data_IF_326858248841
#
_entry.id   IF_326858248841
#
_cell.length_a   1.000
_cell.length_b   1.000
_cell.length_c   1.000
_cell.angle_alpha   90.00
_cell.angle_beta   90.00
_cell.angle_gamma   90.00
#
_symmetry.space_group_name_H-M   'P 1'
#
loop_
_entity.id
_entity.type
_entity.pdbx_description
1 polymer ?
#
# COMPACT_ATOMS: atom_id res chain seq x y z
N UNK A 1 -0.89 45.88 -45.32
CA UNK A 1 -1.25 44.48 -43.78
C UNK A 1 -3.06 44.30 -44.41
N UNK A 2 -3.57 43.07 -44.78
CA UNK A 2 -4.87 43.16 -45.52
C UNK A 2 -5.44 42.84 -44.12
N UNK A 3 -6.77 43.31 -44.45
CA UNK A 3 -7.97 43.33 -43.32
C UNK A 3 -7.89 41.62 -42.94
N UNK A 4 -8.06 40.89 -43.54
CA UNK A 4 -7.96 39.63 -43.62
C UNK A 4 -6.80 38.87 -42.22
N UNK A 5 -5.41 39.69 -41.93
CA UNK A 5 -4.44 39.68 -40.94
C UNK A 5 -4.90 40.62 -39.52
N UNK A 6 -5.46 41.16 -40.00
CA UNK A 6 -6.25 41.71 -38.43
C UNK A 6 -7.78 41.29 -38.00
N UNK A 7 -8.63 40.55 -39.16
CA UNK A 7 -9.24 39.56 -38.33
C UNK A 7 -8.47 38.51 -37.55
N UNK A 8 -7.63 38.09 -37.87
CA UNK A 8 -6.69 37.19 -37.69
C UNK A 8 -6.16 37.45 -36.29
N UNK A 9 -5.87 38.63 -36.28
CA UNK A 9 -5.38 39.06 -34.94
C UNK A 9 -6.65 39.30 -33.79
N UNK A 10 -7.45 39.42 -34.24
CA UNK A 10 -8.61 39.91 -33.85
C UNK A 10 -9.12 38.39 -32.63
N UNK A 11 -9.39 37.72 -33.73
CA UNK A 11 -9.55 36.58 -33.65
C UNK A 11 -8.83 35.71 -32.45
N UNK A 12 -7.59 35.62 -32.69
CA UNK A 12 -6.12 35.29 -31.75
C UNK A 12 -6.46 36.18 -30.25
N UNK A 13 -7.11 37.57 -30.21
CA UNK A 13 -6.63 37.93 -28.87
C UNK A 13 -8.16 37.72 -28.19
N UNK A 14 -9.38 37.42 -28.83
CA UNK A 14 -10.31 36.90 -28.25
C UNK A 14 -10.36 35.08 -27.76
N UNK A 15 -9.15 34.45 -28.75
CA UNK A 15 -9.04 32.68 -27.87
C UNK A 15 -8.33 33.04 -26.77
N UNK A 16 -6.91 34.30 -26.53
CA UNK A 16 -6.32 34.14 -25.19
C UNK A 16 -6.76 35.11 -24.07
N UNK A 17 -7.73 35.79 -24.90
CA UNK A 17 -8.91 36.33 -23.38
C UNK A 17 -9.25 35.04 -23.00
N UNK A 18 -10.28 34.67 -23.38
CA UNK A 18 -10.93 33.62 -22.88
C UNK A 18 -10.12 31.89 -22.36
N UNK A 19 -8.92 32.10 -23.02
CA UNK A 19 -8.11 31.00 -22.00
C UNK A 19 -7.41 31.64 -20.72
N UNK A 20 -7.43 32.68 -20.86
CA UNK A 20 -6.38 33.60 -20.06
C UNK A 20 -7.86 33.67 -18.15
N UNK A 21 -8.99 33.48 -18.98
CA UNK A 21 -10.26 33.86 -17.82
C UNK A 21 -10.72 32.58 -17.48
N UNK A 22 -10.67 31.57 -17.99
CA UNK A 22 -10.79 30.08 -18.30
C UNK A 22 -9.64 29.26 -17.26
N UNK A 23 -8.04 30.10 -17.18
CA UNK A 23 -7.24 29.36 -16.19
C UNK A 23 -7.07 30.21 -15.15
N UNK A 24 -8.15 31.58 -15.36
CA UNK A 24 -7.81 32.37 -13.71
C UNK A 24 -8.80 31.70 -12.72
N UNK A 25 -10.37 31.45 -13.33
CA UNK A 25 -11.77 30.43 -12.94
C UNK A 25 -10.82 28.88 -12.01
N UNK A 26 -10.46 28.44 -13.47
CA UNK A 26 -9.49 27.21 -12.81
C UNK A 26 -8.53 27.14 -11.39
N UNK A 27 -7.91 28.32 -11.20
CA UNK A 27 -6.87 28.83 -10.17
C UNK A 27 -7.93 28.95 -9.24
N UNK A 28 -8.98 30.00 -9.10
CA UNK A 28 -9.65 29.86 -8.28
C UNK A 28 -10.67 28.72 -7.80
N UNK A 29 -11.15 28.06 -8.43
CA UNK A 29 -11.94 26.70 -8.13
C UNK A 29 -10.71 25.75 -7.17
N UNK A 30 -9.43 25.53 -7.63
CA UNK A 30 -8.39 25.11 -6.76
C UNK A 30 -7.67 25.53 -5.58
N UNK A 31 -7.87 26.65 -5.40
CA UNK A 31 -7.66 27.21 -4.16
C UNK A 31 -9.21 27.48 -3.30
N UNK A 32 -10.37 27.54 -3.41
CA UNK A 32 -11.39 27.07 -3.12
C UNK A 32 -11.47 25.39 -2.44
N UNK A 33 -11.03 24.68 -3.45
CA UNK A 33 -11.07 23.08 -3.20
C UNK A 33 -10.09 22.83 -2.08
N UNK A 34 -8.56 23.72 -2.15
CA UNK A 34 -7.62 23.65 -1.58
C UNK A 34 -8.10 24.15 0.01
N UNK A 35 -9.09 25.78 0.15
CA UNK A 35 -9.30 25.86 0.99
C UNK A 35 -10.28 24.98 1.87
N UNK A 36 -11.22 24.37 1.06
CA UNK A 36 -11.95 23.53 1.72
C UNK A 36 -11.61 22.15 2.26
N UNK A 37 -10.13 21.66 1.78
CA UNK A 37 -9.45 20.67 2.08
C UNK A 37 -9.18 21.24 3.53
N UNK A 38 -8.99 22.27 3.64
CA UNK A 38 -8.15 22.65 4.77
C UNK A 38 -8.93 22.84 6.26
N UNK A 39 -10.41 23.33 5.47
CA UNK A 39 -11.52 23.43 6.69
C UNK A 39 -11.94 21.99 7.32
N UNK A 40 -12.04 21.17 6.20
CA UNK A 40 -12.22 19.87 6.51
C UNK A 40 -10.89 18.84 7.02
N UNK A 41 -9.73 19.11 6.83
CA UNK A 41 -8.61 18.82 7.66
C UNK A 41 -8.77 18.84 8.86
N UNK A 42 -8.95 17.91 9.79
CA UNK A 42 -9.06 17.84 11.36
C UNK A 42 -7.90 18.45 11.92
N UNK A 43 -8.56 19.84 12.69
CA UNK A 43 -7.45 20.79 12.93
C UNK A 43 -6.34 19.95 14.34
N UNK A 44 -5.31 20.27 14.23
CA UNK A 44 -4.35 19.64 15.36
C UNK A 44 -5.00 18.64 15.51
N UNK A 45 -5.04 17.32 15.56
CA UNK A 45 -4.79 15.87 16.12
C UNK A 45 -4.04 15.92 17.74
N UNK A 46 -4.83 16.31 18.88
CA UNK A 46 -4.40 16.16 20.10
C UNK A 46 -3.43 15.39 20.06
N UNK A 47 -2.11 15.39 20.03
CA UNK A 47 -1.17 13.91 20.20
C UNK A 47 -1.77 13.28 21.22
N UNK A 48 -2.32 11.97 20.37
CA UNK A 48 -2.90 11.02 20.67
C UNK A 48 -1.94 9.74 22.27
N UNK A 49 -2.19 10.47 23.07
CA UNK A 49 -2.10 9.66 24.48
C UNK A 49 -1.38 8.17 24.36
N UNK A 50 -2.36 7.92 23.64
CA UNK A 50 -2.18 6.23 23.15
C UNK A 50 -1.06 6.59 22.48
N UNK A 51 -0.04 5.37 22.69
CA UNK A 51 0.69 5.05 21.89
C UNK A 51 0.41 4.10 20.15
N UNK A 52 1.52 4.46 19.16
CA UNK A 52 1.38 4.43 17.73
C UNK A 52 0.77 3.03 17.75
N UNK A 53 1.00 2.41 18.69
CA UNK A 53 0.95 0.60 18.23
C UNK A 53 -0.49 0.09 18.63
N UNK A 54 -0.53 0.67 19.59
CA UNK A 54 -2.48 0.50 20.19
C UNK A 54 -3.17 1.10 19.26
N UNK A 55 -3.16 2.09 18.49
CA UNK A 55 -3.75 2.94 17.63
C UNK A 55 -3.67 2.08 16.04
N UNK A 56 -2.35 1.65 16.04
CA UNK A 56 -2.51 0.79 15.13
C UNK A 56 -3.63 -0.46 14.71
N UNK A 57 -3.62 -1.61 16.09
CA UNK A 57 -4.36 -2.56 16.32
C UNK A 57 -5.84 -1.81 16.52
N UNK A 58 -6.52 -0.77 16.84
CA UNK A 58 -7.35 -0.38 16.76
C UNK A 58 -8.32 -0.47 15.23
N UNK A 59 -7.43 -0.28 14.32
CA UNK A 59 -8.13 0.24 12.60
C UNK A 59 -7.71 -0.98 12.06
N UNK A 60 -6.55 -1.64 12.37
CA UNK A 60 -6.09 -3.25 11.48
C UNK A 60 -7.66 -4.13 11.23
N UNK A 61 -7.91 -4.24 9.83
CA UNK A 61 -8.90 -5.10 9.99
C UNK A 61 -8.62 -6.67 10.09
N UNK A 62 -9.80 -7.38 10.70
CA UNK A 62 -9.38 -8.85 11.25
C UNK A 62 -9.31 -9.66 10.03
N UNK A 63 -10.32 -9.42 9.00
CA UNK A 63 -10.54 -10.02 7.88
C UNK A 63 -9.99 -9.70 6.21
N UNK A 64 -8.99 -8.61 6.66
CA UNK A 64 -8.03 -8.15 5.39
C UNK A 64 -6.82 -8.09 5.68
N UNK A 65 -5.84 -8.14 4.66
CA UNK A 65 -4.26 -7.93 4.45
C UNK A 65 -5.09 -5.83 4.28
N UNK A 66 -3.62 -5.53 4.63
CA UNK A 66 -3.60 -3.77 4.45
C UNK A 66 -2.24 -3.91 4.36
N UNK A 67 -1.77 -2.73 3.79
CA UNK A 67 -0.49 -1.99 3.68
C UNK A 67 0.06 -0.77 4.66
N UNK A 68 1.22 -0.11 3.88
CA UNK A 68 1.97 0.62 5.21
C UNK A 68 0.58 2.32 4.33
N UNK A 69 0.35 2.45 3.56
CA UNK A 69 -0.58 3.53 2.94
C UNK A 69 -1.84 3.24 3.54
N UNK A 70 -1.97 2.29 3.66
CA UNK A 70 -3.66 1.86 4.26
C UNK A 70 -3.46 2.26 5.52
N UNK A 71 -2.81 2.45 6.29
CA UNK A 71 -2.20 2.61 7.70
C UNK A 71 -2.05 4.19 7.97
N UNK A 72 -1.39 4.55 6.93
CA UNK A 72 -1.09 5.96 6.53
C UNK A 72 -2.27 6.35 6.51
N UNK A 73 -3.35 6.23 5.92
CA UNK A 73 -4.60 6.79 5.32
C UNK A 73 -5.14 6.95 6.47
N UNK A 74 -5.73 5.36 7.35
CA UNK A 74 -7.26 5.77 8.18
C UNK A 74 -6.15 6.20 9.76
N UNK A 75 -5.35 6.18 9.65
CA UNK A 75 -4.31 7.11 11.37
C UNK A 75 -3.99 8.42 10.92
N UNK A 76 -4.41 8.99 9.45
CA UNK A 76 -4.04 10.08 9.06
C UNK A 76 -2.49 10.71 9.74
N UNK A 77 -2.10 9.76 9.71
CA UNK A 77 -0.45 9.99 9.46
C UNK A 77 0.01 10.91 8.12
N UNK A 78 1.54 11.60 8.14
CA UNK A 78 1.87 12.20 7.09
C UNK A 78 3.12 11.19 6.33
N UNK A 79 3.56 11.09 4.86
CA UNK A 79 4.26 10.19 4.62
C UNK A 79 6.16 10.82 5.00
N UNK A 80 5.73 11.72 6.04
CA UNK A 80 7.13 12.11 7.29
C UNK A 80 7.22 11.03 8.25
N UNK A 81 6.38 10.12 8.74
CA UNK A 81 5.77 8.97 9.87
C UNK A 81 6.48 7.54 8.88
N UNK A 82 6.24 7.34 7.49
CA UNK A 82 6.25 6.10 7.13
C UNK A 82 7.65 5.30 7.87
N UNK A 83 8.65 5.70 8.16
CA UNK A 83 9.92 4.62 8.89
C UNK A 83 9.43 4.48 10.14
N UNK A 84 8.52 5.19 10.96
CA UNK A 84 8.02 5.33 12.06
C UNK A 84 7.12 4.08 12.43
N UNK A 85 6.30 4.30 11.39
CA UNK A 85 5.23 2.88 10.98
C UNK A 85 5.79 1.38 10.81
N UNK A 86 6.97 1.59 9.99
CA UNK A 86 7.39 0.37 9.76
C UNK A 86 8.32 -0.19 10.68
N UNK A 87 8.81 0.36 11.33
CA UNK A 87 9.84 0.41 12.80
C UNK A 87 8.79 -0.47 13.66
N UNK A 88 7.42 0.40 13.77
CA UNK A 88 6.02 0.08 14.71
C UNK A 88 5.65 -1.41 14.65
N UNK A 89 5.52 -1.66 13.29
CA UNK A 89 5.39 -3.26 12.36
C UNK A 89 6.05 -4.40 12.91
N UNK A 90 7.52 -3.56 12.62
CA UNK A 90 8.45 -4.56 12.90
C UNK A 90 8.47 -5.51 14.46
N UNK A 91 8.66 -4.68 15.35
CA UNK A 91 7.79 -4.70 16.32
C UNK A 91 6.96 -5.18 17.01
N UNK A 92 5.99 -5.32 16.23
CA UNK A 92 4.86 -5.72 16.36
C UNK A 92 4.73 -6.72 15.40
N UNK A 93 5.02 -7.72 14.65
CA UNK A 93 5.87 -8.95 14.12
C UNK A 93 6.89 -9.76 15.05
N UNK A 94 7.23 -8.92 15.74
CA UNK A 94 8.35 -9.56 16.71
C UNK A 94 7.39 -9.96 17.98
N UNK A 95 6.53 -9.54 18.56
CA UNK A 95 5.89 -9.80 19.58
C UNK A 95 4.48 -10.87 18.67
N UNK A 96 4.27 -10.72 17.53
CA UNK A 96 3.11 -11.80 17.19
C UNK A 96 2.21 -11.20 17.28
N UNK A 97 1.93 -9.88 17.30
CA UNK A 97 0.79 -9.21 17.14
C UNK A 97 -0.24 -8.99 15.40
N UNK A 98 0.82 -9.00 14.66
CA UNK A 98 0.92 -9.21 13.25
C UNK A 98 1.56 -10.10 12.44
N UNK A 99 1.23 -10.15 11.41
CA UNK A 99 1.88 -11.49 10.37
C UNK A 99 2.05 -10.34 9.31
N UNK A 100 3.16 -10.76 8.75
CA UNK A 100 3.66 -10.19 7.40
C UNK A 100 3.63 -11.41 6.12
N UNK A 101 2.14 -10.94 5.43
CA UNK A 101 2.48 -11.55 4.52
C UNK A 101 3.71 -12.07 3.32
N UNK A 102 3.64 -12.67 2.44
CA UNK A 102 4.51 -13.00 1.89
C UNK A 102 4.36 -12.19 0.20
N UNK A 103 5.41 -11.86 -0.18
CA UNK A 103 5.19 -11.26 -1.80
C UNK A 103 5.17 -12.32 -2.74
N UNK A 104 3.86 -11.96 -3.67
CA UNK A 104 3.90 -13.26 -4.59
C UNK A 104 4.63 -12.63 -6.00
N UNK A 105 5.04 -11.08 -5.89
CA UNK A 105 6.58 -10.88 -6.50
C UNK A 105 7.29 -9.92 -5.89
N UNK A 106 8.76 -9.86 -6.31
CA UNK A 106 9.67 -8.89 -5.66
C UNK A 106 9.43 -7.12 -5.63
N UNK A 107 8.48 -6.98 -6.76
CA UNK A 107 8.18 -5.24 -6.84
C UNK A 107 6.41 -4.90 -5.50
N UNK A 108 6.48 -6.05 -5.16
CA UNK A 108 4.85 -5.98 -4.54
C UNK A 108 4.95 -4.99 -3.08
N UNK A 109 3.96 -4.49 -2.70
CA UNK A 109 4.08 -3.62 -1.73
C UNK A 109 4.26 -4.49 -0.76
N UNK A 110 5.03 -4.50 0.64
CA UNK A 110 4.54 -5.55 1.90
C UNK A 110 2.81 -5.20 1.95
N UNK A 111 2.77 -6.58 2.01
CA UNK A 111 1.32 -6.61 3.14
C UNK A 111 1.37 -7.09 4.43
N UNK A 112 0.19 -6.99 5.47
CA UNK A 112 -0.07 -6.96 6.82
C UNK A 112 -0.90 -7.84 6.91
N UNK A 113 -1.25 -8.63 8.23
CA UNK A 113 -2.39 -9.22 8.43
C UNK A 113 -2.51 -8.96 10.27
N UNK A 114 -3.59 -9.51 10.54
CA UNK A 114 -3.93 -9.37 12.23
C UNK A 114 -3.68 -10.90 12.30
N UNK A 115 -3.23 -11.43 13.35
CA UNK A 115 -2.62 -12.91 13.31
C UNK A 115 -4.37 -13.98 13.68
N UNK A 116 -5.24 -13.08 13.89
CA UNK A 116 -6.53 -13.60 13.89
C UNK A 116 -6.99 -14.18 12.48
N UNK A 117 -6.01 -13.22 11.51
CA UNK A 117 -6.46 -13.49 10.13
C UNK A 117 -6.41 -14.60 9.64
N UNK A 118 -7.52 -15.23 9.27
CA UNK A 118 -7.62 -16.47 8.79
C UNK A 118 -7.11 -18.48 8.93
N UNK A 119 -7.58 -19.02 8.73
CA UNK A 119 -6.40 -19.98 8.70
C UNK A 119 -5.33 -19.98 7.75
N UNK A 120 -4.24 -20.63 8.41
CA UNK A 120 -3.06 -20.07 7.15
C UNK A 120 -3.43 -20.93 6.29
N UNK A 121 -3.06 -20.74 4.58
CA UNK A 121 -3.46 -20.92 3.49
C UNK A 121 -2.42 -21.86 2.90
N UNK A 122 -1.06 -21.47 3.86
CA UNK A 122 -0.13 -22.96 4.09
C UNK A 122 0.88 -22.76 4.95
N UNK A 123 0.95 -23.67 5.65
CA UNK A 123 2.04 -23.82 6.59
C UNK A 123 3.35 -23.19 6.11
N UNK A 124 3.21 -23.26 4.78
CA UNK A 124 4.36 -22.40 3.83
C UNK A 124 4.65 -21.11 4.12
N UNK A 125 3.55 -20.51 4.58
CA UNK A 125 3.13 -18.79 4.62
C UNK A 125 3.59 -18.25 6.11
N UNK A 126 3.70 -18.88 6.64
CA UNK A 126 4.17 -18.68 8.19
C UNK A 126 5.83 -19.02 8.85
N UNK A 127 6.18 -19.63 7.77
CA UNK A 127 7.47 -20.67 8.05
C UNK A 127 8.57 -19.29 7.31
N UNK A 128 9.55 -18.82 8.13
CA UNK A 128 10.76 -18.26 7.58
C UNK A 128 11.04 -18.76 6.53
N UNK A 129 11.77 -18.09 5.59
CA UNK A 129 12.71 -18.74 4.59
C UNK A 129 13.61 -19.88 4.69
N UNK A 130 14.39 -19.58 6.10
CA UNK A 130 15.00 -20.70 6.59
C UNK A 130 14.32 -22.14 6.76
N UNK A 131 13.56 -21.47 7.68
CA UNK A 131 12.50 -22.87 8.10
C UNK A 131 11.75 -23.46 7.00
N UNK A 132 11.33 -22.53 5.82
CA UNK A 132 11.26 -23.35 4.90
C UNK A 132 12.24 -24.35 3.65
N UNK A 133 13.06 -23.38 4.01
CA UNK A 133 14.45 -24.40 3.27
C UNK A 133 14.83 -25.29 4.36
N UNK A 134 14.97 -25.79 5.76
CA UNK A 134 15.38 -26.43 6.39
C UNK A 134 14.19 -27.68 6.37
N UNK A 135 12.81 -27.41 6.46
CA UNK A 135 11.64 -28.75 5.94
C UNK A 135 11.89 -29.34 5.25
N UNK A 136 12.11 -28.32 3.60
CA UNK A 136 12.18 -29.43 2.50
C UNK A 136 13.84 -30.33 2.24
N UNK A 137 14.91 -29.41 3.39
CA UNK A 137 16.07 -30.33 3.37
C UNK A 137 15.70 -31.47 3.88
N UNK A 138 14.61 -31.56 5.27
CA UNK A 138 14.74 -33.26 5.72
C UNK A 138 13.42 -33.61 5.17
N UNK A 139 12.40 -33.24 4.10
CA UNK A 139 11.75 -33.97 3.46
C UNK A 139 12.40 -34.68 2.38
N UNK A 140 13.23 -33.63 1.69
CA UNK A 140 14.09 -34.80 0.45
C UNK A 140 15.16 -35.61 1.10
N UNK A 141 15.67 -35.37 2.65
CA UNK A 141 16.59 -36.64 3.04
C UNK A 141 17.89 -36.08 1.89
N UNK A 142 18.31 -35.10 1.20
CA UNK A 142 19.25 -35.10 0.45
C UNK A 142 19.43 -34.02 0.02
N UNK A 143 21.04 -33.87 -0.05
CA UNK A 143 21.28 -32.04 -0.53
C UNK A 143 21.26 -31.78 -1.90
N UNK A 144 20.70 -30.52 -1.76
CA UNK A 144 20.00 -29.82 -3.15
C UNK A 144 20.59 -28.49 -3.67
N UNK A 145 20.43 -28.19 -5.16
CA UNK A 145 21.24 -26.78 -5.11
C UNK A 145 20.43 -26.08 -4.64
N UNK A 146 20.81 -24.74 -4.43
CA UNK A 146 19.99 -23.36 -4.28
C UNK A 146 19.14 -22.99 -5.12
N UNK A 147 19.53 -23.63 -6.50
CA UNK A 147 18.73 -23.29 -7.33
C UNK A 147 17.52 -23.81 -7.28
N UNK A 148 17.58 -25.28 -7.42
CA UNK A 148 16.54 -26.15 -7.32
C UNK A 148 15.72 -26.07 -6.13
N UNK A 149 16.00 -25.61 -4.76
CA UNK A 149 15.67 -25.21 -3.29
C UNK A 149 14.62 -23.95 -4.12
N UNK A 150 15.21 -23.11 -4.58
CA UNK A 150 14.32 -21.50 -5.07
C UNK A 150 12.95 -22.18 -6.10
N UNK A 151 13.09 -22.79 -6.89
CA UNK A 151 12.49 -23.61 -8.08
C UNK A 151 11.26 -24.31 -7.20
N UNK A 152 11.86 -25.22 -6.52
CA UNK A 152 10.66 -26.04 -5.28
C UNK A 152 9.82 -25.35 -4.78
N UNK A 153 10.27 -24.08 -3.95
CA UNK A 153 9.68 -23.67 -3.07
C UNK A 153 8.34 -22.12 -3.83
N UNK A 154 9.08 -22.49 -5.41
CA UNK A 154 7.84 -21.20 -5.95
C UNK A 154 7.21 -22.36 -6.83
N UNK A 155 7.29 -23.68 -6.96
CA UNK A 155 6.16 -24.60 -7.46
C UNK A 155 5.11 -24.82 -6.25
N UNK A 156 5.72 -25.68 -5.11
CA UNK A 156 4.38 -25.98 -5.25
C UNK A 156 3.07 -24.54 -4.32
N UNK A 157 3.87 -23.49 -4.09
CA UNK A 157 2.74 -22.21 -4.15
C UNK A 157 1.76 -22.25 -5.34
N UNK A 158 1.91 -23.02 -6.49
CA UNK A 158 0.89 -22.34 -7.80
C UNK A 158 -0.04 -23.76 -7.39
N UNK A 159 0.17 -25.14 -7.01
CA UNK A 159 -0.32 -26.33 -6.65
C UNK A 159 -1.98 -26.28 -6.38
N UNK A 160 -1.88 -25.52 -5.29
CA UNK A 160 -2.90 -25.75 -4.12
C UNK A 160 -4.43 -24.83 -4.24
N UNK A 161 -4.31 -23.76 -5.32
CA UNK A 161 -5.30 -23.12 -5.27
C UNK A 161 -6.62 -23.49 -6.28
N UNK A 162 -5.85 -24.89 -7.24
CA UNK A 162 -7.10 -25.48 -8.06
C UNK A 162 -8.17 -26.80 -7.02
N UNK A 163 -7.54 -26.31 -6.06
CA UNK A 163 -8.55 -27.96 -5.66
C UNK A 163 -9.28 -27.42 -4.56
N UNK A 164 -9.79 -26.32 -4.80
CA UNK A 164 -10.80 -25.81 -3.48
C UNK A 164 -12.00 -25.11 -4.22
N UNK A 165 -12.06 -25.06 -5.58
CA UNK A 165 -13.40 -24.60 -6.16
C UNK A 165 -14.20 -25.68 -6.38
N UNK A 166 -14.66 -26.95 -5.62
CA UNK A 166 -15.43 -27.68 -5.74
C UNK A 166 -16.05 -28.09 -4.81
N UNK A 167 -16.75 -27.90 -3.74
CA UNK A 167 -17.57 -28.83 -2.63
C UNK A 167 -19.04 -27.65 -2.74
#
# INVERSE_FOLDING_TARGET
MTAFDELKRQAAAKRDAAIREARKEYRETIRSLDGLRCKLAPKKRKRSSVPLHERILQVIPTDACFTVSDLESWLGLNYSDHDLIRSTLYRMIKRGQIKRMRRSRCREVAMFASVEYGPSVSKWDDMTLVEAAETVLRELGRPISAMALGTWLRSDCRCKNDAQVVA
#
